data_IF_858136251465
#
_entry.id   IF_858136251465
#
_cell.length_a   1.000
_cell.length_b   1.000
_cell.length_c   1.000
_cell.angle_alpha   90.00
_cell.angle_beta   90.00
_cell.angle_gamma   90.00
#
_symmetry.space_group_name_H-M   'P 1'
#
loop_
_entity.id
_entity.type
_entity.pdbx_description
1 polymer ?
#
# COMPACT_ATOMS: atom_id res chain seq x y z
N UNK A 1 22.80 5.37 -29.06
CA UNK A 1 23.53 5.33 -28.26
C UNK A 1 22.74 6.07 -26.94
N UNK A 2 22.57 5.30 -25.60
CA UNK A 2 21.37 4.95 -24.89
C UNK A 2 22.71 6.13 -24.19
N UNK A 3 21.55 7.56 -23.66
CA UNK A 3 22.53 7.97 -22.52
C UNK A 3 22.40 7.46 -20.85
N UNK A 4 23.55 7.20 -20.35
CA UNK A 4 23.57 6.29 -19.00
C UNK A 4 22.51 6.79 -18.34
N UNK A 5 22.00 8.17 -18.19
CA UNK A 5 21.19 8.60 -17.19
C UNK A 5 19.49 7.94 -17.41
N UNK A 6 19.36 7.33 -18.69
CA UNK A 6 17.54 6.69 -19.39
C UNK A 6 17.89 5.25 -18.96
N UNK A 7 18.66 4.44 -18.56
CA UNK A 7 18.45 3.60 -18.22
C UNK A 7 18.40 3.60 -16.41
N UNK A 8 18.76 4.06 -16.08
CA UNK A 8 18.63 4.29 -14.38
C UNK A 8 17.05 4.94 -14.28
N UNK A 9 16.49 6.14 -15.05
CA UNK A 9 15.55 6.69 -14.80
C UNK A 9 14.21 5.39 -15.30
N UNK A 10 14.71 4.60 -16.08
CA UNK A 10 13.67 3.19 -16.58
C UNK A 10 13.24 2.38 -15.25
N UNK A 11 14.84 1.95 -14.82
CA UNK A 11 15.01 1.21 -13.43
C UNK A 11 14.40 1.76 -12.13
N UNK A 12 14.39 3.18 -12.02
CA UNK A 12 13.88 3.45 -11.33
C UNK A 12 12.04 3.81 -10.81
N UNK A 13 11.66 3.74 -12.11
CA UNK A 13 9.94 4.07 -12.67
C UNK A 13 9.99 2.23 -12.52
N UNK A 14 10.14 1.62 -12.96
CA UNK A 14 9.83 -0.03 -12.76
C UNK A 14 9.50 -0.16 -11.25
N UNK A 15 10.65 0.53 -10.55
CA UNK A 15 10.84 -0.11 -9.32
C UNK A 15 10.08 0.66 -8.33
N UNK A 16 9.18 2.21 -8.56
CA UNK A 16 8.30 2.66 -8.20
C UNK A 16 6.67 2.21 -8.74
N UNK A 17 6.43 1.48 -9.47
CA UNK A 17 5.65 0.72 -10.03
C UNK A 17 5.62 -0.17 -9.16
N UNK A 18 6.57 -1.30 -8.96
CA UNK A 18 6.39 -2.33 -8.39
C UNK A 18 5.85 -1.99 -6.85
N UNK A 19 6.35 -1.53 -6.76
CA UNK A 19 5.81 -0.71 -5.22
C UNK A 19 4.72 -0.50 -4.95
N UNK A 20 4.20 0.44 -5.94
CA UNK A 20 2.42 0.51 -6.12
C UNK A 20 1.80 -0.45 -6.03
N UNK A 21 2.06 -1.67 -6.82
CA UNK A 21 1.39 -2.93 -6.88
C UNK A 21 1.42 -3.35 -6.04
N UNK A 22 2.53 -3.79 -4.90
CA UNK A 22 2.79 -4.61 -4.52
C UNK A 22 2.30 -3.81 -3.03
N UNK A 23 2.08 -2.71 -2.82
CA UNK A 23 1.65 -1.72 -1.88
C UNK A 23 -0.73 -2.44 -1.50
N UNK A 24 -0.57 -2.00 -3.27
CA UNK A 24 -2.22 -2.31 -3.69
C UNK A 24 -2.88 -4.05 -2.93
N UNK A 25 -1.80 -4.57 -3.40
CA UNK A 25 -1.85 -6.24 -3.29
C UNK A 25 -2.02 -6.53 -1.54
N UNK A 26 -1.17 -5.81 -1.00
CA UNK A 26 -0.94 -6.05 0.33
C UNK A 26 -2.26 -5.25 1.06
N UNK A 27 -2.55 -3.97 0.72
CA UNK A 27 -3.88 -3.49 1.14
C UNK A 27 -5.17 -4.48 1.07
N UNK A 28 -5.31 -5.11 -0.41
CA UNK A 28 -6.32 -5.97 -0.43
C UNK A 28 -6.29 -7.45 0.52
N UNK A 29 -5.23 -8.11 0.80
CA UNK A 29 -4.87 -8.82 1.04
C UNK A 29 -5.50 -8.88 2.84
N UNK A 30 -5.14 -7.50 3.64
CA UNK A 30 -5.51 -7.29 4.63
C UNK A 30 -7.08 -7.58 4.87
N UNK A 31 -7.60 -6.73 4.19
CA UNK A 31 -9.45 -6.83 4.46
C UNK A 31 -10.05 -8.04 4.09
N UNK A 32 -9.42 -8.80 3.33
CA UNK A 32 -9.60 -10.25 3.53
C UNK A 32 -8.48 -11.55 4.52
N UNK A 33 -10.24 -11.48 5.16
CA UNK A 33 -9.83 -12.13 6.45
C UNK A 33 -10.00 -13.19 6.45
N UNK A 34 -9.69 -14.08 5.24
CA UNK A 34 -9.12 -15.90 5.48
C UNK A 34 -7.69 -16.51 6.25
N UNK A 35 -8.12 -17.58 5.66
CA UNK A 35 -6.65 -18.52 6.26
C UNK A 35 -5.49 -17.72 5.21
N UNK A 36 -5.79 -17.15 4.39
CA UNK A 36 -4.60 -16.91 3.49
C UNK A 36 -4.35 -15.53 3.97
N UNK A 37 -5.09 -14.83 4.79
CA UNK A 37 -4.49 -13.42 5.42
C UNK A 37 -3.57 -12.89 5.58
N UNK A 38 -2.88 -11.81 5.30
CA UNK A 38 -1.43 -11.43 5.45
C UNK A 38 -1.10 -11.42 7.14
N UNK A 39 -2.38 -11.29 7.97
CA UNK A 39 -2.16 -11.23 9.40
C UNK A 39 -2.06 -12.56 10.08
N UNK A 40 -2.94 -13.41 9.64
CA UNK A 40 -2.99 -15.02 9.79
C UNK A 40 -1.88 -15.58 9.84
N UNK A 41 -0.95 -15.09 8.80
CA UNK A 41 0.14 -15.68 8.11
C UNK A 41 1.56 -15.01 8.62
N UNK A 42 1.12 -14.24 9.63
CA UNK A 42 2.26 -12.94 10.22
C UNK A 42 2.89 -12.53 9.22
N UNK A 43 2.57 -12.00 8.46
CA UNK A 43 3.39 -11.27 6.94
C UNK A 43 3.79 -9.83 7.90
N UNK A 44 4.97 -9.47 7.39
CA UNK A 44 5.37 -7.44 7.66
C UNK A 44 5.48 -6.62 6.69
N UNK A 45 3.98 -6.59 6.42
CA UNK A 45 3.79 -5.75 4.96
C UNK A 45 3.51 -4.05 5.49
N UNK A 46 3.62 -3.43 4.66
CA UNK A 46 3.69 -2.10 5.34
C UNK A 46 2.54 -1.76 6.25
N UNK A 47 1.24 -2.02 5.72
CA UNK A 47 0.42 -1.54 6.57
C UNK A 47 0.69 -2.20 8.27
N UNK A 48 0.82 -3.71 8.00
CA UNK A 48 0.36 -4.45 9.65
C UNK A 48 1.80 -3.74 10.02
N UNK A 49 2.80 -3.48 9.62
CA UNK A 49 3.94 -2.54 10.41
C UNK A 49 3.82 -1.46 10.98
N UNK A 50 2.86 -0.59 10.74
CA UNK A 50 2.30 0.18 11.51
C UNK A 50 1.44 -0.34 12.14
N UNK A 51 0.43 -1.13 12.25
CA UNK A 51 -0.66 -2.04 13.11
C UNK A 51 0.15 -2.13 14.68
N UNK A 52 1.42 -2.85 14.23
CA UNK A 52 2.27 -3.53 15.10
C UNK A 52 2.74 -2.03 16.12
N UNK A 53 3.31 -1.24 15.20
CA UNK A 53 3.85 -0.07 16.23
C UNK A 53 2.64 0.92 16.52
N UNK A 54 1.34 0.45 17.00
CA UNK A 54 0.21 1.49 17.32
C UNK A 54 -0.25 0.44 18.41
N UNK A 55 -0.59 -1.10 18.34
CA UNK A 55 -1.66 -2.13 18.53
C UNK A 55 -1.25 -2.19 19.96
N UNK A 56 -0.17 -1.69 20.92
CA UNK A 56 -0.33 -2.19 22.17
C UNK A 56 -1.21 -1.64 23.25
N UNK A 57 -1.66 -0.37 22.88
CA UNK A 57 -2.83 0.10 24.06
C UNK A 57 -4.31 -0.41 23.51
N UNK A 58 -4.54 -0.51 22.35
CA UNK A 58 -5.84 -0.72 21.69
C UNK A 58 -6.24 -1.98 21.25
N UNK A 59 -5.48 -2.67 20.56
CA UNK A 59 -5.38 -3.75 20.35
C UNK A 59 -4.11 -4.92 20.28
N UNK A 60 -3.43 -4.98 22.04
CA UNK A 60 -2.47 -5.64 22.01
C UNK A 60 -2.70 -7.28 21.64
N UNK A 61 -3.58 -7.74 21.56
CA UNK A 61 -3.79 -9.53 20.75
C UNK A 61 -2.58 -8.93 19.97
N UNK A 62 -2.78 -8.73 18.97
CA UNK A 62 -2.02 -8.85 17.38
C UNK A 62 -0.41 -8.76 18.16
N UNK A 63 0.32 -8.17 18.73
CA UNK A 63 1.32 -8.41 19.26
C UNK A 63 1.93 -9.34 19.93
N UNK A 64 0.96 -10.08 20.43
CA UNK A 64 1.10 -11.14 21.47
C UNK A 64 0.98 -12.39 19.99
N UNK A 65 -0.09 -12.16 19.31
CA UNK A 65 -0.19 -13.22 18.21
C UNK A 65 1.30 -13.46 17.28
N UNK A 66 1.81 -12.27 16.83
CA UNK A 66 2.98 -12.03 16.28
C UNK A 66 3.83 -12.44 16.78
N UNK A 67 4.10 -12.34 17.97
CA UNK A 67 5.05 -13.05 19.33
C UNK A 67 5.25 -14.61 19.46
N UNK A 68 3.79 -15.21 19.04
CA UNK A 68 4.45 -16.20 19.81
C UNK A 68 3.36 -16.78 20.76
N UNK A 69 2.87 -15.80 21.45
CA UNK A 69 2.17 -16.02 22.49
C UNK A 69 1.05 -16.56 22.60
N UNK A 70 0.03 -16.16 21.98
CA UNK A 70 -1.20 -17.10 20.96
C UNK A 70 -0.88 -17.65 19.92
N UNK A 71 -2.79 -18.34 19.98
CA UNK A 71 -2.42 -19.67 19.12
C UNK A 71 -3.22 -19.10 17.58
N UNK A 72 -3.44 -19.47 16.08
CA UNK A 72 -3.64 -19.23 15.62
C UNK A 72 -5.67 -19.13 15.39
N UNK A 73 -6.31 -19.87 16.19
CA UNK A 73 -7.29 -20.34 16.86
C UNK A 73 -7.78 -19.11 17.59
N UNK A 74 -6.81 -18.83 18.53
CA UNK A 74 -7.30 -17.49 19.25
C UNK A 74 -7.38 -16.46 18.59
N UNK A 75 -6.16 -16.08 18.12
CA UNK A 75 -6.44 -14.86 17.36
C UNK A 75 -7.38 -14.78 16.29
N UNK A 76 -7.67 -15.67 15.42
CA UNK A 76 -9.14 -15.65 14.47
C UNK A 76 -10.85 -15.26 15.30
N UNK A 77 -10.56 -15.69 16.81
CA UNK A 77 -11.75 -15.19 17.51
C UNK A 77 -11.80 -13.87 17.80
N UNK A 78 -10.64 -12.98 17.34
CA UNK A 78 -10.43 -11.89 17.46
C UNK A 78 -10.90 -10.78 16.23
N UNK A 79 -11.24 -11.77 15.57
CA UNK A 79 -11.55 -11.19 13.92
C UNK A 79 -12.35 -9.54 13.62
N UNK A 80 -13.21 -9.38 14.57
CA UNK A 80 -14.48 -8.57 14.70
C UNK A 80 -13.10 -7.05 15.16
N UNK A 81 -12.66 -7.48 16.62
CA UNK A 81 -11.56 -6.42 16.92
C UNK A 81 -10.62 -6.28 16.01
N UNK A 82 -9.87 -6.91 15.44
CA UNK A 82 -9.05 -7.04 14.36
C UNK A 82 -9.49 -5.75 13.16
N UNK A 83 -10.46 -6.20 12.91
CA UNK A 83 -11.00 -5.41 11.88
C UNK A 83 -11.95 -4.16 12.13
N UNK A 84 -12.30 -4.10 13.22
CA UNK A 84 -12.26 -2.45 14.11
C UNK A 84 -10.77 -1.60 14.43
N UNK A 85 -10.01 -2.30 14.66
CA UNK A 85 -8.78 -1.86 14.51
C UNK A 85 -8.18 -1.45 13.55
N UNK A 86 -8.11 -2.10 12.37
CA UNK A 86 -7.85 -2.15 11.27
C UNK A 86 -7.96 -0.19 10.67
N UNK A 87 -9.57 -0.53 10.81
CA UNK A 87 -10.37 0.79 10.66
C UNK A 87 -10.01 1.96 11.25
N UNK A 88 -9.50 1.98 12.87
CA UNK A 88 -9.30 2.89 13.58
C UNK A 88 -8.16 3.03 13.83
N UNK A 89 -7.04 2.55 13.28
CA UNK A 89 -6.01 3.04 13.68
C UNK A 89 -4.85 3.71 12.75
N UNK A 90 -5.68 3.96 11.22
CA UNK A 90 -4.99 4.54 10.14
C UNK A 90 -3.96 4.07 9.59
N UNK A 91 -4.12 2.91 9.69
CA UNK A 91 -2.69 1.74 8.95
C UNK A 91 -3.46 1.53 7.35
N UNK A 92 -4.45 1.72 7.09
CA UNK A 92 -4.59 2.68 5.29
C UNK A 92 -4.32 3.35 5.10
N UNK A 93 -4.78 4.58 5.74
CA UNK A 93 -4.52 5.76 5.41
C UNK A 93 -3.13 6.10 5.14
N UNK A 94 -2.35 5.94 6.30
CA UNK A 94 -0.54 5.64 6.19
C UNK A 94 -0.27 4.66 5.12
N UNK A 95 -0.64 4.22 4.55
CA UNK A 95 -0.39 3.49 3.33
C UNK A 95 -0.54 3.72 1.83
N UNK A 96 -2.04 4.45 1.71
CA UNK A 96 -2.37 5.52 0.90
C UNK A 96 -1.45 6.32 0.59
N UNK A 97 -1.18 6.93 1.80
CA UNK A 97 -0.41 8.24 1.90
C UNK A 97 1.15 7.54 1.07
N UNK A 98 1.75 6.91 1.70
CA UNK A 98 3.03 6.22 1.10
C UNK A 98 2.96 5.57 -0.43
N UNK A 99 2.09 4.86 -0.53
CA UNK A 99 1.32 4.97 -2.08
C UNK A 99 1.59 5.87 -2.98
N UNK A 100 1.03 7.37 -2.69
CA UNK A 100 0.38 8.31 -3.54
C UNK A 100 1.90 8.84 -3.48
N UNK A 101 3.03 9.39 -2.48
CA UNK A 101 4.65 9.72 -2.42
C UNK A 101 5.39 8.39 -3.75
N UNK A 102 5.07 7.37 -3.57
CA UNK A 102 5.58 6.52 -5.13
C UNK A 102 4.66 6.60 -6.53
N UNK A 103 4.07 6.88 -6.32
CA UNK A 103 2.75 7.44 -7.62
C UNK A 103 3.65 9.02 -7.87
N UNK A 104 3.50 10.01 -7.08
CA UNK A 104 4.37 11.46 -7.46
C UNK A 104 5.69 10.77 -8.01
N UNK A 105 5.97 10.09 -7.41
CA UNK A 105 7.60 9.98 -8.17
C UNK A 105 7.36 9.11 -9.37
N UNK A 106 6.59 8.43 -9.61
CA UNK A 106 6.47 7.65 -10.58
C UNK A 106 6.35 8.70 -11.87
N UNK A 107 5.48 9.70 -11.87
CA UNK A 107 5.02 10.38 -12.89
C UNK A 107 6.03 11.87 -12.99
N UNK A 108 6.91 11.78 -11.95
CA UNK A 108 8.28 12.89 -12.08
C UNK A 108 9.12 12.39 -13.21
N UNK A 109 9.21 10.44 -12.99
CA UNK A 109 10.35 10.01 -13.59
C UNK A 109 10.14 10.29 -15.22
N UNK A 110 8.10 9.75 -15.42
CA UNK A 110 7.69 9.48 -16.26
C UNK A 110 8.30 10.77 -17.24
N UNK A 111 7.61 11.88 -16.83
CA UNK A 111 7.94 12.97 -17.05
C UNK A 111 9.13 13.42 -17.90
N UNK A 112 10.24 13.08 -16.91
CA UNK A 112 11.31 13.25 -17.30
C UNK A 112 12.39 12.63 -18.42
N UNK A 113 11.35 11.17 -18.56
CA UNK A 113 12.31 10.46 -20.04
C UNK A 113 12.09 10.94 -21.16
N UNK A 114 12.79 11.05 -21.71
CA UNK A 114 13.16 11.26 -23.13
C UNK A 114 12.22 10.46 -24.29
N UNK A 115 10.89 10.48 -24.47
CA UNK A 115 10.29 9.67 -25.59
C UNK A 115 9.43 10.94 -26.00
N UNK A 116 9.17 11.04 -27.37
CA UNK A 116 8.19 11.64 -27.95
C UNK A 116 6.82 10.51 -28.90
N UNK A 117 7.16 9.06 -28.28
CA UNK A 117 6.75 8.22 -28.53
C UNK A 117 4.80 8.06 -28.14
N UNK A 118 3.84 7.74 -28.84
CA UNK A 118 2.47 7.52 -28.35
C UNK A 118 2.49 6.03 -27.58
N UNK A 119 3.54 5.05 -27.15
CA UNK A 119 3.58 4.23 -26.62
C UNK A 119 4.14 4.45 -25.27
N UNK A 120 4.19 6.19 -25.04
CA UNK A 120 4.51 6.49 -23.75
C UNK A 120 3.08 6.53 -22.86
N UNK A 121 2.68 7.40 -23.63
CA UNK A 121 1.36 8.09 -22.91
C UNK A 121 0.16 6.51 -22.61
N UNK A 122 0.14 5.29 -23.79
CA UNK A 122 -0.47 4.32 -23.59
C UNK A 122 0.03 3.03 -22.50
N UNK A 123 1.05 3.36 -22.59
CA UNK A 123 2.12 2.31 -21.19
C UNK A 123 1.77 3.04 -20.09
N UNK A 124 1.83 4.34 -19.29
CA UNK A 124 0.97 4.97 -18.15
C UNK A 124 -0.13 4.67 -17.92
N UNK A 125 -0.90 4.64 -18.85
CA UNK A 125 -2.26 4.18 -18.82
C UNK A 125 -2.56 2.94 -18.69
N UNK A 126 -1.62 2.13 -18.63
CA UNK A 126 -2.07 1.04 -18.39
C UNK A 126 -1.56 0.37 -16.77
N UNK A 127 -0.15 1.33 -16.93
CA UNK A 127 0.48 1.27 -15.38
C UNK A 127 0.25 2.22 -14.48
N UNK A 128 -0.12 3.16 -14.47
CA UNK A 128 -0.60 4.10 -13.57
C UNK A 128 -1.95 4.69 -13.29
N UNK A 129 -2.61 4.27 -14.69
CA UNK A 129 -3.99 4.91 -14.57
C UNK A 129 -4.84 4.45 -13.80
N UNK A 130 -4.85 2.86 -13.95
CA UNK A 130 -5.73 2.33 -12.78
C UNK A 130 -5.71 2.69 -11.12
N UNK A 131 -4.79 3.26 -10.77
CA UNK A 131 -3.93 3.92 -9.22
C UNK A 131 -4.69 5.31 -9.15
N UNK A 132 -3.69 6.37 -10.36
CA UNK A 132 -4.18 7.54 -10.29
C UNK A 132 -5.72 8.10 -10.51
N UNK A 133 -6.84 7.43 -10.19
CA UNK A 133 -8.08 7.81 -10.49
C UNK A 133 -8.78 7.69 -9.32
N UNK A 134 -8.49 6.37 -8.66
CA UNK A 134 -8.87 5.93 -7.14
C UNK A 134 -8.26 7.43 -5.84
N UNK A 135 -6.71 7.51 -5.99
CA UNK A 135 -5.98 8.61 -5.11
C UNK A 135 -6.75 9.44 -5.48
N UNK A 136 -7.08 10.02 -6.78
CA UNK A 136 -7.79 11.30 -6.54
C UNK A 136 -9.03 11.19 -6.06
N UNK A 137 -10.17 10.36 -6.18
CA UNK A 137 -11.66 10.04 -5.61
C UNK A 137 -11.10 10.15 -3.77
N UNK A 138 -10.61 9.52 -3.29
CA UNK A 138 -9.90 9.16 -2.01
C UNK A 138 -9.55 10.61 -1.27
N UNK A 139 -8.89 11.62 -1.86
CA UNK A 139 -8.44 12.85 -1.79
C UNK A 139 -9.11 13.64 -1.95
N UNK A 140 -10.31 13.48 -2.59
CA UNK A 140 -11.62 14.78 -2.79
C UNK A 140 -12.55 13.93 -1.14
N UNK A 141 -12.82 12.99 -0.93
CA UNK A 141 -13.60 12.43 0.54
C UNK A 141 -12.94 12.94 1.22
N UNK A 142 -11.25 12.93 1.54
CA UNK A 142 -10.88 13.14 2.94
C UNK A 142 -11.18 14.84 2.77
N UNK A 143 -11.29 15.62 1.34
CA UNK A 143 -11.11 17.11 1.84
C UNK A 143 -12.66 17.43 2.17
N UNK A 144 -13.47 16.58 1.49
CA UNK A 144 -15.17 16.56 1.92
C UNK A 144 -15.08 16.23 3.71
N UNK A 145 -14.58 15.38 4.38
CA UNK A 145 -14.43 15.19 5.32
C UNK A 145 -13.83 16.17 6.54
N UNK A 146 -13.44 17.47 6.29
CA UNK A 146 -12.75 18.46 7.32
C UNK A 146 -14.12 19.21 7.10
N UNK A 147 -14.68 20.13 8.07
CA UNK A 147 -15.27 20.52 8.64
C UNK A 147 -14.97 22.42 8.01
#
# INVERSE_FOLDING_TARGET
MDEPGTESGFDELADCIGIIAQIENDLNDLIRFDLKNDLVQKKRTLPILYMLMHCDEEFPVLRQYYEGALSREYFLRHKAACLDFIDSCGCVEYTRVIQSLYLDRAERLWNGLPSVSPWKEAWKELTLGPFAGRLAMENQQASARIP
#
